data_IF_002209368523
#
_entry.id   IF_002209368523
#
_cell.length_a   1.000
_cell.length_b   1.000
_cell.length_c   1.000
_cell.angle_alpha   90.00
_cell.angle_beta   90.00
_cell.angle_gamma   90.00
#
_symmetry.space_group_name_H-M   'P 1'
#
loop_
_entity.id
_entity.type
_entity.pdbx_description
1 polymer ?
#
# COMPACT_ATOMS: atom_id res chain seq x y z
N UNK A 1 11.84 9.15 87.43
CA UNK A 1 10.99 10.15 86.80
C UNK A 1 11.74 9.61 85.40
N UNK A 2 11.35 8.85 84.66
CA UNK A 2 12.21 8.02 83.82
C UNK A 2 11.49 8.38 81.70
N UNK A 3 11.70 9.17 81.78
CA UNK A 3 11.20 9.66 79.88
C UNK A 3 12.09 8.63 78.97
N UNK A 4 10.99 7.82 78.60
CA UNK A 4 10.85 6.84 77.57
C UNK A 4 10.71 7.75 76.58
N UNK A 5 11.95 7.73 75.39
CA UNK A 5 11.98 8.11 73.97
C UNK A 5 11.04 7.07 72.92
N UNK A 6 10.30 7.47 72.33
CA UNK A 6 9.90 6.78 71.30
C UNK A 6 10.55 6.94 69.56
N UNK A 7 11.24 6.36 69.24
CA UNK A 7 11.57 6.63 67.73
C UNK A 7 10.88 5.73 66.87
N UNK A 8 10.20 6.79 66.22
CA UNK A 8 9.74 6.51 65.26
C UNK A 8 10.14 6.35 63.84
N UNK A 9 9.65 5.31 63.33
CA UNK A 9 10.86 4.16 62.23
C UNK A 9 9.53 4.90 60.74
N UNK A 10 10.27 5.78 60.10
CA UNK A 10 9.75 5.93 58.68
C UNK A 10 9.76 5.23 57.59
N UNK A 11 8.95 4.23 56.86
CA UNK A 11 9.08 3.58 55.70
C UNK A 11 8.74 4.35 54.86
N UNK A 12 9.54 5.11 54.08
CA UNK A 12 9.39 5.33 52.68
C UNK A 12 9.19 4.13 51.68
N UNK A 13 7.91 4.22 51.45
CA UNK A 13 7.65 3.56 50.43
C UNK A 13 7.89 4.27 49.05
N UNK A 14 9.07 3.94 48.17
CA UNK A 14 9.07 3.73 47.30
C UNK A 14 8.02 3.20 46.05
N UNK A 15 7.34 3.99 45.48
CA UNK A 15 6.09 3.55 44.31
C UNK A 15 7.37 2.83 43.23
N UNK A 16 7.31 2.25 42.55
CA UNK A 16 7.66 1.64 41.79
C UNK A 16 6.56 2.08 40.54
N UNK A 17 6.59 3.09 39.88
CA UNK A 17 5.76 3.14 38.43
C UNK A 17 6.47 2.20 37.19
N UNK A 18 5.80 1.40 37.12
CA UNK A 18 6.20 0.66 36.04
C UNK A 18 4.97 1.62 34.88
N UNK A 19 6.07 1.92 34.18
CA UNK A 19 5.67 2.16 32.53
C UNK A 19 5.35 1.00 32.06
N UNK A 20 3.66 0.82 31.65
CA UNK A 20 3.49 -0.24 30.72
C UNK A 20 3.39 0.95 29.57
N UNK A 21 4.28 0.51 28.97
CA UNK A 21 4.30 0.82 27.26
C UNK A 21 3.59 -0.47 26.65
N UNK A 22 2.22 0.28 26.54
CA UNK A 22 1.24 -0.86 25.45
C UNK A 22 2.13 -0.30 24.38
N UNK A 23 2.62 -1.65 23.63
CA UNK A 23 2.64 -1.57 22.47
C UNK A 23 1.38 -2.01 21.66
N UNK A 24 0.83 -0.87 21.18
CA UNK A 24 -0.13 -0.62 19.92
C UNK A 24 0.53 -1.63 19.06
N UNK A 25 -0.20 -3.05 19.33
CA UNK A 25 -0.87 -4.25 18.44
C UNK A 25 -1.01 -3.48 17.04
N UNK A 26 -0.39 -2.91 15.80
CA UNK A 26 -0.99 -2.55 14.40
C UNK A 26 -2.60 -3.56 14.11
N UNK A 27 -3.05 -2.53 13.76
CA UNK A 27 -4.34 -3.40 13.18
C UNK A 27 -4.17 -3.93 11.63
N UNK A 28 -4.35 -5.21 12.08
CA UNK A 28 -4.46 -5.72 10.38
C UNK A 28 -5.63 -5.77 9.78
N UNK A 29 -5.93 -5.30 8.58
CA UNK A 29 -6.24 -5.33 7.41
C UNK A 29 -6.18 -6.19 6.61
N UNK A 30 -7.05 -7.26 6.50
CA UNK A 30 -7.39 -8.30 5.53
C UNK A 30 -7.90 -8.15 4.21
N UNK A 31 -7.65 -8.18 3.04
CA UNK A 31 -8.76 -8.09 1.89
C UNK A 31 -8.59 -9.52 1.06
N UNK A 32 -9.62 -10.20 1.18
CA UNK A 32 -9.68 -11.44 -0.01
C UNK A 32 -10.51 -11.72 -1.34
N UNK A 33 -11.58 -10.44 -1.06
CA UNK A 33 -12.77 -10.41 -1.86
C UNK A 33 -13.34 -11.44 -2.33
N UNK A 34 -13.56 -12.01 -1.19
CA UNK A 34 -14.45 -13.50 -1.01
C UNK A 34 -16.11 -12.72 -1.17
N UNK A 35 -16.30 -11.71 -0.40
CA UNK A 35 -17.60 -11.29 -1.05
C UNK A 35 -17.61 -10.10 -2.21
N UNK A 36 -16.78 -10.02 -2.88
CA UNK A 36 -17.05 -9.30 -4.35
C UNK A 36 -17.69 -9.93 -5.11
N UNK A 37 -18.19 -9.62 -6.42
CA UNK A 37 -18.67 -10.10 -7.46
C UNK A 37 -17.84 -9.83 -8.78
N UNK A 38 -17.63 -11.16 -9.06
CA UNK A 38 -17.04 -11.27 -10.46
C UNK A 38 -17.50 -10.64 -11.78
N UNK A 39 -16.93 -10.00 -12.51
CA UNK A 39 -16.67 -9.20 -13.22
C UNK A 39 -16.38 -7.80 -12.91
N UNK A 40 -16.81 -7.24 -12.00
CA UNK A 40 -17.47 -5.93 -10.99
C UNK A 40 -16.19 -5.23 -10.70
N UNK A 41 -16.41 -4.19 -10.46
CA UNK A 41 -15.00 -3.88 -9.84
C UNK A 41 -14.50 -4.14 -7.99
N UNK A 42 -13.36 -3.91 -7.82
CA UNK A 42 -13.59 -4.56 -6.31
C UNK A 42 -14.20 -3.33 -5.45
N UNK A 43 -14.91 -3.69 -4.28
CA UNK A 43 -15.59 -3.30 -3.32
C UNK A 43 -14.31 -2.46 -2.31
N UNK A 44 -13.75 -3.36 -1.99
CA UNK A 44 -12.27 -2.47 -0.86
C UNK A 44 -11.53 -1.61 -1.37
N UNK A 45 -11.39 -1.58 -2.92
CA UNK A 45 -10.45 -0.80 -3.81
C UNK A 45 -11.19 0.71 -4.65
N UNK A 46 -10.86 1.99 -5.07
CA UNK A 46 -11.02 2.22 -5.72
C UNK A 46 -9.84 2.10 -7.39
N UNK A 47 -10.31 2.23 -8.47
CA UNK A 47 -9.94 1.94 -9.14
C UNK A 47 -9.39 3.38 -9.89
N UNK A 48 -7.90 3.62 -10.02
CA UNK A 48 -7.75 5.20 -10.57
C UNK A 48 -7.25 5.16 -11.54
N UNK A 49 -6.40 3.81 -12.07
CA UNK A 49 -5.58 3.82 -13.28
C UNK A 49 -5.96 2.60 -14.03
N UNK A 50 -6.31 2.48 -15.24
CA UNK A 50 -6.81 1.46 -15.63
C UNK A 50 -8.27 0.71 -15.38
N UNK A 51 -8.55 -0.55 -16.08
CA UNK A 51 -9.91 -1.18 -16.12
C UNK A 51 -9.42 -2.50 -14.47
N UNK A 52 -10.18 -2.67 -13.52
CA UNK A 52 -9.79 -3.55 -12.63
C UNK A 52 -10.89 -3.72 -12.55
N UNK A 53 -11.13 -5.80 -12.36
CA UNK A 53 -12.07 -6.45 -12.10
C UNK A 53 -11.91 -7.81 -11.35
N UNK A 54 -13.27 -8.53 -10.73
CA UNK A 54 -12.57 -9.58 -9.81
C UNK A 54 -13.09 -10.59 -10.87
N UNK A 55 -12.08 -11.16 -10.51
CA UNK A 55 -11.84 -13.09 -11.39
C UNK A 55 -12.24 -14.08 -10.86
N UNK A 56 -12.81 -14.90 -10.95
CA UNK A 56 -13.05 -16.36 -10.80
C UNK A 56 -11.44 -16.94 -11.05
N UNK A 57 -11.27 -17.38 -10.00
CA UNK A 57 -10.01 -18.62 -10.05
C UNK A 57 -10.05 -19.43 -9.36
N UNK A 58 -10.25 -20.74 -10.35
CA UNK A 58 -10.87 -22.13 -9.14
C UNK A 58 -12.27 -21.28 -8.10
N UNK A 59 -11.59 -21.90 -7.15
CA UNK A 59 -12.90 -21.56 -5.87
C UNK A 59 -12.39 -20.37 -5.11
N UNK A 60 -11.30 -19.31 -5.32
CA UNK A 60 -11.19 -18.18 -5.32
C UNK A 60 -11.58 -16.95 -5.96
N UNK A 61 -11.75 -15.97 -5.67
CA UNK A 61 -11.78 -14.70 -6.48
C UNK A 61 -10.28 -13.96 -6.20
N UNK A 62 -9.67 -13.11 -7.12
CA UNK A 62 -8.95 -12.72 -7.52
C UNK A 62 -9.00 -10.69 -8.24
N UNK A 63 -8.29 -10.10 -7.55
CA UNK A 63 -8.55 -8.54 -8.46
C UNK A 63 -7.29 -8.88 -9.44
N UNK A 64 -7.98 -8.45 -10.59
CA UNK A 64 -7.09 -8.69 -12.28
C UNK A 64 -7.64 -7.44 -12.68
N UNK A 65 -6.23 -7.01 -13.67
CA UNK A 65 -6.31 -5.96 -14.70
C UNK A 65 -5.69 -6.21 -16.01
N UNK A 66 -6.19 -6.04 -17.26
CA UNK A 66 -5.82 -6.22 -18.49
C UNK A 66 -5.06 -4.96 -19.00
N UNK A 67 -3.93 -4.89 -18.92
CA UNK A 67 -3.30 -3.85 -19.60
C UNK A 67 -3.27 -3.50 -21.26
N UNK A 68 -3.81 -4.63 -22.35
CA UNK A 68 -4.54 -4.27 -23.34
C UNK A 68 -5.52 -3.13 -23.23
N UNK A 69 -6.42 -2.81 -22.50
CA UNK A 69 -7.30 -2.03 -21.85
C UNK A 69 -6.98 -0.70 -21.76
N UNK A 70 -5.51 -0.20 -21.37
CA UNK A 70 -5.29 1.05 -20.87
C UNK A 70 -4.20 2.08 -21.80
N UNK A 71 -4.07 2.89 -21.85
CA UNK A 71 -2.90 3.50 -22.22
C UNK A 71 -2.37 4.52 -21.28
N UNK A 72 -1.19 4.99 -21.62
CA UNK A 72 -0.38 6.07 -20.52
C UNK A 72 -1.66 7.87 -20.40
N UNK A 73 -1.48 7.87 -19.21
CA UNK A 73 -2.28 9.26 -19.61
C UNK A 73 -3.90 9.13 -19.18
N UNK A 74 -4.31 7.73 -19.17
CA UNK A 74 -5.59 7.37 -19.43
C UNK A 74 -6.21 6.75 -17.73
N UNK A 75 -7.26 7.93 -17.11
CA UNK A 75 -7.55 7.02 -16.04
C UNK A 75 -8.86 6.30 -16.49
N UNK A 76 -9.57 6.09 -15.02
CA UNK A 76 -10.43 4.78 -14.87
C UNK A 76 -11.72 5.32 -14.98
N UNK A 77 -13.00 4.53 -15.16
CA UNK A 77 -13.92 5.87 -15.10
C UNK A 77 -14.70 5.98 -13.87
N UNK A 78 -14.79 7.29 -13.58
CA UNK A 78 -15.86 7.98 -12.64
C UNK A 78 -14.46 8.40 -11.85
N UNK A 79 -13.56 8.42 -12.46
CA UNK A 79 -12.22 9.17 -11.76
C UNK A 79 -12.27 10.69 -10.91
N UNK A 80 -13.61 11.55 -11.25
CA UNK A 80 -13.73 12.39 -10.42
C UNK A 80 -14.15 12.31 -9.20
N UNK A 81 -15.48 11.05 -9.09
CA UNK A 81 -15.91 11.01 -7.77
C UNK A 81 -14.81 9.73 -6.68
N UNK A 82 -14.25 9.15 -7.60
CA UNK A 82 -12.57 8.06 -6.72
C UNK A 82 -11.75 9.12 -6.10
N UNK A 83 -11.28 10.11 -6.82
CA UNK A 83 -10.37 11.61 -6.63
C UNK A 83 -11.20 12.20 -5.37
N UNK A 84 -12.58 12.49 -5.37
CA UNK A 84 -13.08 13.02 -4.49
C UNK A 84 -13.10 12.36 -3.22
N UNK A 85 -12.96 11.19 -3.20
CA UNK A 85 -13.36 10.17 -2.12
C UNK A 85 -11.83 10.12 -1.55
N UNK A 86 -10.85 10.06 -2.39
CA UNK A 86 -9.59 10.43 -1.98
C UNK A 86 -8.91 11.49 -0.85
N UNK A 87 -9.45 12.44 -1.42
CA UNK A 87 -8.61 14.06 -1.35
C UNK A 87 -9.78 14.95 -0.91
N UNK A 88 -11.01 14.12 -0.66
CA UNK A 88 -11.92 15.65 -0.53
C UNK A 88 -11.92 16.77 -1.44
N UNK A 89 -11.93 18.26 -1.07
CA UNK A 89 -11.79 19.31 -1.19
C UNK A 89 -10.38 19.41 -2.21
N UNK A 90 -9.63 18.73 -1.78
CA UNK A 90 -7.93 18.72 -2.84
C UNK A 90 -8.37 17.54 -4.24
N UNK A 91 -9.52 17.57 -4.08
CA UNK A 91 -9.94 16.36 -5.15
C UNK A 91 -9.51 17.18 -6.82
N UNK A 92 -9.29 18.53 -6.75
CA UNK A 92 -9.36 18.95 -8.27
C UNK A 92 -7.55 19.41 -8.62
N UNK A 93 -7.26 19.48 -7.85
CA UNK A 93 -5.64 19.28 -8.11
C UNK A 93 -5.06 17.82 -8.47
N UNK A 94 -5.64 16.76 -7.98
CA UNK A 94 -5.41 15.45 -8.58
C UNK A 94 -5.59 15.49 -9.95
N UNK A 95 -7.12 15.90 -10.12
CA UNK A 95 -7.94 15.50 -11.45
C UNK A 95 -6.52 16.67 -12.48
N UNK A 96 -6.07 17.45 -12.21
CA UNK A 96 -5.21 18.25 -12.62
C UNK A 96 -3.51 17.50 -13.27
N UNK A 97 -3.44 16.39 -12.50
CA UNK A 97 -2.29 16.19 -12.20
C UNK A 97 -2.42 14.70 -13.41
N UNK A 98 -3.39 14.59 -13.78
CA UNK A 98 -3.55 12.96 -14.88
C UNK A 98 -1.95 12.30 -15.33
N UNK A 99 -1.18 13.61 -16.07
CA UNK A 99 0.51 12.96 -16.82
C UNK A 99 1.03 12.61 -15.49
N UNK A 100 0.85 13.13 -13.99
CA UNK A 100 1.52 12.97 -13.60
C UNK A 100 1.70 11.64 -12.38
N UNK A 101 0.26 10.63 -12.93
CA UNK A 101 -0.38 9.81 -12.10
C UNK A 101 -0.46 8.99 -12.73
N UNK A 102 -0.96 8.90 -13.64
CA UNK A 102 -1.71 7.78 -14.66
C UNK A 102 -0.53 7.46 -15.55
N UNK A 103 0.57 6.59 -15.38
CA UNK A 103 1.43 6.06 -15.41
C UNK A 103 1.40 4.25 -16.04
N UNK A 104 0.68 4.07 -15.01
CA UNK A 104 0.20 2.35 -14.93
C UNK A 104 -0.51 2.27 -14.27
N UNK A 105 -1.65 0.84 -14.43
CA UNK A 105 -2.68 0.88 -13.96
C UNK A 105 -2.19 0.61 -12.64
N UNK A 106 -3.49 0.91 -11.27
CA UNK A 106 -2.77 0.87 -10.40
C UNK A 106 -4.72 0.96 -9.68
N UNK A 107 -4.87 0.31 -8.21
CA UNK A 107 -6.05 0.81 -7.18
C UNK A 107 -5.30 1.42 -5.83
N UNK A 108 -6.64 2.05 -5.25
CA UNK A 108 -6.30 2.52 -3.95
C UNK A 108 -7.50 1.63 -3.05
N UNK A 109 -6.56 1.54 -1.97
CA UNK A 109 -7.51 1.13 -0.72
C UNK A 109 -8.29 2.05 -0.07
N UNK A 110 -9.72 1.43 0.13
CA UNK A 110 -10.46 3.09 0.55
C UNK A 110 -10.90 3.10 2.09
N UNK A 111 -10.17 1.89 2.58
CA UNK A 111 -10.02 2.15 4.10
C UNK A 111 -8.81 2.48 4.55
N UNK A 112 -7.84 3.03 4.08
CA UNK A 112 -6.58 3.56 4.43
C UNK A 112 -5.77 4.64 4.09
N UNK A 113 -6.37 5.69 4.52
CA UNK A 113 -5.86 7.03 4.50
C UNK A 113 -4.85 7.38 5.12
N UNK A 114 -4.88 6.89 5.83
CA UNK A 114 -2.63 7.31 6.56
C UNK A 114 -2.29 5.82 6.63
N UNK A 115 -1.57 5.37 5.82
CA UNK A 115 -0.35 4.97 6.70
C UNK A 115 0.95 5.00 6.55
N UNK A 116 1.82 5.11 7.54
CA UNK A 116 2.81 5.82 8.13
C UNK A 116 3.92 4.84 8.38
N UNK A 117 3.56 3.97 9.48
CA UNK A 117 4.46 2.74 9.48
C UNK A 117 3.90 1.35 9.56
N UNK A 118 4.26 0.51 9.21
CA UNK A 118 3.77 -0.94 9.03
C UNK A 118 4.23 -1.43 8.08
N UNK A 119 3.64 -2.96 7.63
CA UNK A 119 3.49 -3.94 6.45
C UNK A 119 2.67 -3.64 5.57
N UNK A 120 2.86 -3.90 3.97
CA UNK A 120 1.66 -4.35 3.25
C UNK A 120 2.50 -5.01 2.71
N UNK A 121 1.56 -6.34 2.47
CA UNK A 121 1.89 -7.50 1.76
C UNK A 121 0.51 -7.57 0.60
N UNK A 122 1.34 -8.09 -1.05
CA UNK A 122 0.15 -8.44 -1.92
C UNK A 122 0.53 -9.85 -2.33
N UNK A 123 0.14 -10.74 -2.46
CA UNK A 123 -0.30 -12.07 -3.73
C UNK A 123 -0.09 -11.02 -5.01
N UNK A 124 0.93 -11.58 -5.84
CA UNK A 124 0.24 -11.56 -7.88
C UNK A 124 1.34 -13.06 -8.30
N UNK A 125 -0.01 -12.55 -9.45
CA UNK A 125 0.85 -13.29 -10.88
C UNK A 125 0.63 -13.05 -11.82
N UNK A 126 2.08 -12.43 -12.64
CA UNK A 126 1.75 -12.15 -14.02
C UNK A 126 1.49 -12.96 -14.96
N UNK A 127 0.22 -13.24 -15.89
CA UNK A 127 -0.49 -14.03 -16.17
C UNK A 127 0.50 -14.14 -17.85
N UNK A 128 0.33 -12.62 -18.80
CA UNK A 128 0.37 -12.84 -19.60
C UNK A 128 0.94 -11.04 -20.18
N UNK A 129 1.87 -11.09 -20.91
CA UNK A 129 2.38 -10.07 -21.18
C UNK A 129 3.63 -9.85 -22.46
N UNK A 130 3.73 -9.20 -23.27
CA UNK A 130 4.99 -8.73 -24.26
C UNK A 130 6.06 -7.91 -23.56
N UNK A 131 5.42 -6.74 -23.58
CA UNK A 131 6.06 -5.75 -22.85
C UNK A 131 6.77 -5.67 -21.12
N UNK A 132 5.52 -5.76 -20.19
CA UNK A 132 5.34 -6.14 -18.79
C UNK A 132 4.13 -6.62 -18.18
N UNK A 133 4.94 -7.35 -17.09
CA UNK A 133 4.21 -8.32 -16.61
C UNK A 133 3.90 -8.02 -14.82
N UNK A 134 4.68 -6.70 -14.14
CA UNK A 134 5.00 -6.09 -13.83
C UNK A 134 3.69 -6.02 -12.45
N UNK A 135 3.81 -6.05 -11.41
CA UNK A 135 2.78 -6.22 -9.97
C UNK A 135 3.75 -5.47 -9.01
N UNK A 136 3.03 -4.86 -7.89
CA UNK A 136 3.65 -4.11 -7.14
C UNK A 136 2.92 -3.36 -6.28
N UNK A 137 3.38 -2.76 -5.22
CA UNK A 137 2.72 -1.98 -4.26
C UNK A 137 3.08 -0.64 -4.05
N UNK A 138 1.92 0.23 -4.69
CA UNK A 138 1.85 1.75 -4.36
C UNK A 138 1.86 2.22 -3.32
N UNK A 139 2.43 3.47 -2.96
CA UNK A 139 2.25 3.79 -1.50
C UNK A 139 2.23 5.57 -1.60
N UNK A 140 2.04 6.18 -0.46
CA UNK A 140 1.88 7.95 -0.65
C UNK A 140 2.21 8.64 -1.41
N UNK A 141 0.59 7.97 -2.00
CA UNK A 141 0.59 8.76 -3.52
C UNK A 141 -0.74 10.37 -2.92
N UNK A 142 -0.24 11.17 -3.48
CA UNK A 142 -0.54 12.65 -3.09
C UNK A 142 -1.43 13.33 -4.07
N UNK A 143 -1.96 14.21 -3.81
CA UNK A 143 -2.93 14.99 -4.35
C UNK A 143 -2.29 16.06 -5.77
N UNK A 144 -1.08 16.07 -5.47
CA UNK A 144 -0.31 16.97 -6.48
C UNK A 144 0.24 15.45 -7.69
N UNK A 145 -0.11 14.10 -7.57
CA UNK A 145 0.18 13.36 -8.04
C UNK A 145 1.73 12.34 -7.86
N UNK A 146 2.27 12.93 -7.08
CA UNK A 146 3.49 12.14 -6.52
C UNK A 146 3.26 10.98 -5.45
N UNK A 147 3.74 9.85 -5.63
CA UNK A 147 3.73 8.28 -5.50
C UNK A 147 5.30 7.83 -5.17
N UNK A 148 5.19 6.79 -4.21
CA UNK A 148 5.99 5.86 -4.67
C UNK A 148 5.42 4.34 -4.41
N UNK A 149 6.17 3.65 -5.30
CA UNK A 149 5.90 1.92 -5.78
C UNK A 149 7.07 1.24 -6.01
N UNK A 150 7.20 0.01 -4.99
CA UNK A 150 7.86 -1.22 -5.00
C UNK A 150 7.24 -2.13 -6.16
N UNK A 151 8.06 -2.46 -7.27
CA UNK A 151 7.71 -3.48 -8.40
C UNK A 151 8.24 -4.39 -8.74
N UNK A 152 7.95 -5.46 -8.65
CA UNK A 152 8.51 -6.95 -9.01
C UNK A 152 7.94 -6.77 -10.76
N UNK A 153 9.24 -7.49 -11.84
CA UNK A 153 8.68 -7.73 -13.00
C UNK A 153 8.99 -9.25 -13.58
N UNK A 154 7.87 -10.00 -13.81
CA UNK A 154 8.77 -11.15 -14.70
C UNK A 154 9.45 -10.96 -15.63
N UNK A 155 9.54 -10.15 -16.81
CA UNK A 155 10.20 -10.06 -18.33
C UNK A 155 11.84 -9.82 -17.87
N UNK A 156 11.78 -8.88 -16.59
CA UNK A 156 13.02 -7.97 -16.61
C UNK A 156 14.04 -8.71 -15.11
N UNK A 157 13.13 -9.43 -15.26
CA UNK A 157 13.61 -10.47 -13.18
C UNK A 157 14.63 -9.26 -12.34
N UNK A 158 13.65 -8.38 -12.09
CA UNK A 158 13.76 -7.26 -10.85
C UNK A 158 12.88 -7.23 -10.14
N UNK A 159 13.53 -6.49 -8.92
CA UNK A 159 12.66 -5.93 -8.19
C UNK A 159 12.96 -4.01 -8.02
N UNK A 160 12.56 -2.92 -7.88
CA UNK A 160 12.50 -1.88 -8.28
C UNK A 160 11.68 -1.03 -7.49
N UNK A 161 12.41 -0.06 -6.23
CA UNK A 161 11.45 0.87 -5.71
C UNK A 161 11.37 2.21 -6.42
N UNK A 162 10.61 2.53 -7.17
CA UNK A 162 10.56 3.72 -7.73
C UNK A 162 9.55 4.65 -7.19
N UNK A 163 10.37 6.26 -7.68
CA UNK A 163 9.71 7.58 -7.74
C UNK A 163 9.27 8.28 -8.50
N UNK A 164 8.05 8.51 -8.23
CA UNK A 164 7.44 9.48 -8.89
C UNK A 164 7.17 10.52 -8.48
N UNK A 165 7.36 11.93 -9.05
CA UNK A 165 7.69 13.29 -8.61
C UNK A 165 7.19 14.10 -9.79
N UNK A 166 6.38 15.04 -9.98
CA UNK A 166 6.14 16.07 -10.99
C UNK A 166 6.21 15.70 -11.78
N UNK A 167 5.54 14.44 -12.25
CA UNK A 167 5.50 13.55 -13.74
C UNK A 167 7.16 13.01 -14.12
N UNK A 168 7.68 12.69 -12.92
CA UNK A 168 8.96 11.73 -13.83
C UNK A 168 9.10 11.06 -13.07
N UNK A 169 9.70 10.17 -13.42
CA UNK A 169 9.93 8.52 -13.01
C UNK A 169 11.37 8.28 -12.68
N UNK A 170 11.62 8.11 -11.20
CA UNK A 170 13.42 7.62 -10.80
C UNK A 170 13.37 6.63 -10.15
N UNK A 171 14.41 6.00 -10.26
CA UNK A 171 14.60 4.89 -9.48
C UNK A 171 15.41 4.84 -8.08
N UNK A 172 14.83 4.79 -7.05
CA UNK A 172 15.14 4.78 -5.88
C UNK A 172 16.59 3.64 -5.71
N UNK A 173 16.15 2.28 -5.80
CA UNK A 173 16.53 0.97 -6.04
C UNK A 173 16.62 0.57 -6.88
N UNK A 174 17.53 -0.68 -7.50
CA UNK A 174 17.28 -1.42 -8.01
C UNK A 174 17.56 -2.97 -7.55
N UNK A 175 16.89 -3.79 -7.84
CA UNK A 175 17.81 -5.37 -7.22
C UNK A 175 17.26 -5.94 -8.40
N UNK A 176 18.46 -6.32 -8.82
CA UNK A 176 18.39 -7.39 -9.69
C UNK A 176 18.38 -8.91 -9.24
N UNK A 177 18.27 -9.90 -10.49
CA UNK A 177 18.17 -11.43 -10.25
C UNK A 177 17.43 -11.77 -9.19
N UNK A 178 16.24 -11.19 -9.05
CA UNK A 178 14.43 -11.45 -8.52
C UNK A 178 13.84 -12.00 -9.55
N UNK A 179 13.59 -13.41 -9.32
CA UNK A 179 12.99 -14.12 -10.36
C UNK A 179 11.49 -14.36 -9.58
N UNK A 180 10.64 -13.86 -10.68
CA UNK A 180 9.10 -14.06 -10.33
C UNK A 180 8.41 -14.81 -11.60
N UNK A 181 8.85 -15.94 -11.68
CA UNK A 181 8.18 -16.46 -12.98
C UNK A 181 6.69 -16.74 -13.82
N UNK A 182 6.51 -16.37 -14.48
CA UNK A 182 5.47 -15.97 -15.33
C UNK A 182 4.47 -17.75 -14.68
N UNK A 183 3.02 -16.96 -14.79
CA UNK A 183 1.66 -17.70 -14.08
C UNK A 183 2.24 -18.73 -12.86
N UNK A 184 3.15 -18.10 -11.69
CA UNK A 184 3.22 -18.85 -10.73
C UNK A 184 2.73 -17.38 -9.80
N UNK A 185 2.18 -17.54 -8.55
CA UNK A 185 2.28 -16.55 -7.65
C UNK A 185 3.40 -16.91 -6.64
N UNK A 186 2.95 -15.35 -6.52
CA UNK A 186 4.64 -14.81 -5.62
C UNK A 186 3.82 -13.67 -4.84
N UNK A 187 4.74 -13.89 -3.45
CA UNK A 187 4.34 -12.74 -2.44
C UNK A 187 5.28 -11.05 -2.48
N UNK A 188 5.15 -10.50 -2.22
CA UNK A 188 5.71 -9.32 -2.34
C UNK A 188 5.18 -8.37 -1.18
N UNK A 189 6.39 -7.99 -0.59
CA UNK A 189 6.18 -7.54 0.90
C UNK A 189 6.47 -5.79 0.76
N UNK A 190 6.36 -4.65 1.79
CA UNK A 190 7.08 -3.60 1.61
C UNK A 190 6.47 -2.80 3.48
N UNK A 191 7.73 -2.94 3.84
CA UNK A 191 7.94 -2.44 5.54
C UNK A 191 8.24 -1.10 5.24
N UNK A 192 7.26 -0.26 6.15
CA UNK A 192 7.78 1.22 5.95
C UNK A 192 7.76 1.65 7.37
N UNK A 193 9.01 2.44 7.97
CA UNK A 193 9.25 2.80 9.31
C UNK A 193 9.57 3.98 9.11
N UNK A 194 9.31 5.03 9.31
CA UNK A 194 9.31 6.43 9.07
C UNK A 194 9.36 6.83 7.60
N UNK A 195 10.67 6.84 7.56
CA UNK A 195 11.46 7.36 5.75
C UNK A 195 11.83 6.41 5.54
N UNK A 196 12.19 5.10 6.39
CA UNK A 196 12.62 4.09 5.52
C UNK A 196 12.15 2.80 4.68
N UNK A 197 12.35 2.58 4.12
CA UNK A 197 11.37 1.41 3.37
C UNK A 197 12.50 0.17 2.93
N UNK A 198 11.77 -0.99 3.24
CA UNK A 198 12.82 -2.18 2.68
C UNK A 198 11.31 -3.18 2.14
N UNK A 199 12.03 -4.48 1.30
CA UNK A 199 10.79 -5.16 0.74
C UNK A 199 11.54 -6.21 0.25
#
# INVERSE_FOLDING_TARGET
MTMKRTIGMAIACLGLTALLLSANAGQLLKIDFSDDTVGAEPKSFLSVVGVWRIEAEGNKKVLAVDGRQWKEGQTSAGIADKARALYGDRYAEFLDRVQAYAYFPYTVAKDVADFRDGEISVRFEGISGRIDQGAGILFNLKPNGDYLTIRANPLENNLVLWKFEKGKRSSVTWIRNTPTPTRQWHDLKVRITGTKVAG
#
